data_IF_605848699522
#
_entry.id   IF_605848699522
#
_cell.length_a   1.000
_cell.length_b   1.000
_cell.length_c   1.000
_cell.angle_alpha   90.00
_cell.angle_beta   90.00
_cell.angle_gamma   90.00
#
_symmetry.space_group_name_H-M   'P 1'
#
loop_
_entity.id
_entity.type
_entity.pdbx_description
1 polymer ?
#
# COMPACT_ATOMS: atom_id res chain seq x y z
N UNK A 1 -9.79 -15.57 -1.82
CA UNK A 1 -9.54 -14.37 -2.31
C UNK A 1 -9.97 -13.48 -1.66
N UNK A 2 -9.16 -11.86 -1.04
CA UNK A 2 -9.42 -11.12 -0.64
C UNK A 2 -8.87 -9.89 -1.15
N UNK A 3 -9.67 -8.76 -2.08
CA UNK A 3 -9.05 -7.78 -2.73
C UNK A 3 -9.36 -6.53 -1.83
N UNK A 4 -8.43 -5.73 -2.23
CA UNK A 4 -8.57 -4.01 -1.97
C UNK A 4 -8.21 -3.07 -2.45
N UNK A 5 -9.03 -2.13 -2.68
CA UNK A 5 -8.55 -0.90 -3.08
C UNK A 5 -8.16 0.30 -2.47
N UNK A 6 -7.18 1.16 -2.28
CA UNK A 6 -7.18 2.36 -1.30
C UNK A 6 -6.87 3.62 -2.15
N UNK A 7 -7.52 4.42 -1.82
CA UNK A 7 -6.32 5.68 -2.36
C UNK A 7 -6.07 6.12 -1.36
N UNK A 8 -4.49 6.39 -0.85
CA UNK A 8 -4.00 6.44 -0.07
C UNK A 8 -3.59 8.35 0.57
N UNK A 9 -3.37 8.34 -0.60
CA UNK A 9 -3.61 10.30 -1.01
C UNK A 9 -1.92 10.38 -0.29
N UNK A 10 -0.79 9.80 -0.68
CA UNK A 10 0.00 9.93 -0.21
C UNK A 10 0.90 8.43 0.64
N UNK A 11 1.47 7.41 0.20
CA UNK A 11 1.93 6.44 0.81
C UNK A 11 3.10 6.78 2.01
N UNK A 12 3.73 7.30 1.71
CA UNK A 12 5.37 7.59 3.03
C UNK A 12 4.46 8.42 4.21
N UNK A 13 3.10 9.07 4.08
CA UNK A 13 2.62 9.56 4.77
C UNK A 13 1.73 8.45 5.40
N UNK A 14 0.85 7.70 4.96
CA UNK A 14 0.50 6.48 5.14
C UNK A 14 0.98 4.96 5.68
N UNK A 15 2.22 5.25 5.37
CA UNK A 15 3.19 3.48 4.98
C UNK A 15 2.45 3.18 6.97
N UNK A 16 2.73 3.86 7.70
CA UNK A 16 2.72 2.94 9.15
C UNK A 16 1.32 1.87 9.24
N UNK A 17 -0.46 3.20 8.67
CA UNK A 17 -1.28 2.78 8.76
C UNK A 17 -1.84 1.72 7.39
N UNK A 18 -1.20 1.57 6.47
CA UNK A 18 -1.02 0.80 5.59
C UNK A 18 -0.78 -0.59 6.40
N UNK A 19 0.36 -0.63 6.96
CA UNK A 19 1.16 -2.03 7.30
C UNK A 19 0.47 -2.61 8.69
N UNK A 20 -0.53 -1.84 8.99
CA UNK A 20 -1.28 -2.23 10.74
C UNK A 20 -2.63 -2.71 9.99
N UNK A 21 -3.16 -2.07 8.96
CA UNK A 21 -4.27 -2.62 7.69
C UNK A 21 -4.00 -3.73 7.30
N UNK A 22 -2.90 -4.03 6.83
CA UNK A 22 -2.41 -5.14 5.88
C UNK A 22 -2.62 -6.46 7.13
N UNK A 23 -2.03 -5.56 8.01
CA UNK A 23 -1.42 -6.82 9.57
C UNK A 23 -3.47 -7.76 9.78
N UNK A 24 -4.19 -6.58 9.93
CA UNK A 24 -5.70 -6.78 10.40
C UNK A 24 -6.06 -7.92 9.33
N UNK A 25 -6.59 -7.09 7.99
CA UNK A 25 -7.17 -7.43 6.96
C UNK A 25 -6.73 -8.60 6.12
N UNK A 26 -5.48 -8.95 6.29
CA UNK A 26 -4.94 -10.29 5.33
C UNK A 26 -5.20 -10.21 4.07
N UNK A 27 -5.21 -9.06 2.77
CA UNK A 27 -5.83 -8.79 1.96
C UNK A 27 -4.29 -9.74 1.07
N UNK A 28 -5.57 -10.78 0.22
CA UNK A 28 -4.46 -11.15 -0.89
C UNK A 28 -3.57 -10.55 -2.01
N UNK A 29 -4.82 -9.42 -2.25
CA UNK A 29 -4.12 -8.40 -2.65
C UNK A 29 -4.83 -7.09 -3.00
N UNK A 30 -4.01 -5.98 -2.97
CA UNK A 30 -4.33 -4.73 -2.74
C UNK A 30 -3.66 -3.62 -3.64
N UNK A 31 -4.38 -2.53 -3.95
CA UNK A 31 -4.44 -1.93 -5.41
C UNK A 31 -4.64 -0.30 -4.59
N UNK A 32 -3.42 0.41 -4.62
CA UNK A 32 -3.17 1.54 -4.06
C UNK A 32 -3.32 2.79 -4.95
N UNK A 33 -3.77 3.64 -4.92
CA UNK A 33 -3.72 5.29 -5.77
C UNK A 33 -3.25 6.35 -4.89
N UNK A 34 -2.85 7.48 -5.95
CA UNK A 34 -2.55 8.29 -5.19
C UNK A 34 -1.35 8.28 -4.39
N UNK A 35 -0.29 7.20 -4.50
CA UNK A 35 0.97 7.15 -3.90
C UNK A 35 1.62 8.41 -3.70
N UNK A 36 1.86 9.33 -5.07
CA UNK A 36 2.44 10.69 -4.56
C UNK A 36 4.04 10.13 -4.59
N UNK A 37 4.76 8.67 -4.50
CA UNK A 37 5.50 8.72 -5.10
C UNK A 37 6.42 9.03 -6.42
N UNK A 38 7.30 9.41 -6.55
CA UNK A 38 8.18 9.15 -8.06
C UNK A 38 8.55 8.22 -8.14
N UNK A 39 9.11 6.99 -8.75
CA UNK A 39 9.28 6.22 -9.79
C UNK A 39 10.31 5.19 -9.06
N UNK A 40 11.26 5.46 -8.81
CA UNK A 40 12.65 5.05 -7.69
C UNK A 40 12.29 4.75 -5.92
N UNK A 41 11.26 5.27 -5.72
CA UNK A 41 10.57 5.51 -4.28
C UNK A 41 9.39 4.35 -4.29
N UNK A 42 8.77 3.56 -5.35
CA UNK A 42 8.21 2.77 -4.62
C UNK A 42 8.93 1.79 -4.35
N UNK A 43 8.72 0.68 -2.75
CA UNK A 43 8.96 -0.27 -2.47
C UNK A 43 9.56 -1.57 -3.59
N UNK A 44 10.36 -1.79 -3.91
CA UNK A 44 10.58 -2.85 -5.12
C UNK A 44 9.89 -4.22 -4.31
N UNK A 45 9.35 -5.07 -4.58
CA UNK A 45 8.59 -6.12 -4.45
C UNK A 45 10.40 -7.13 -3.75
N UNK A 46 10.47 -7.26 -2.65
CA UNK A 46 11.91 -8.11 -2.69
C UNK A 46 11.46 -9.70 -2.86
N UNK A 47 12.88 -10.15 -3.06
CA UNK A 47 12.87 -11.57 -3.53
C UNK A 47 12.59 -12.42 -1.92
#
# INVERSE_FOLDING_TARGET
>A
MKLAAWNVNSLKVRLPQLLEWLAAQQADVICLQETRLRGPQLPAVGN
#
